data_IF_521293668594
#
_entry.id   IF_521293668594
#
_cell.length_a   1.000
_cell.length_b   1.000
_cell.length_c   1.000
_cell.angle_alpha   90.00
_cell.angle_beta   90.00
_cell.angle_gamma   90.00
#
_symmetry.space_group_name_H-M   'P 1'
#
loop_
_entity.id
_entity.type
_entity.pdbx_description
1 polymer ?
#
# COMPACT_ATOMS: atom_id res chain seq x y z
N UNK A 1 69.85 -41.83 -27.75
CA UNK A 1 69.59 -40.88 -27.83
C UNK A 1 68.70 -40.40 -26.57
N UNK A 2 69.04 -38.68 -26.75
CA UNK A 2 69.33 -38.29 -25.26
C UNK A 2 68.43 -37.65 -24.59
N UNK A 3 68.61 -37.28 -23.22
CA UNK A 3 68.64 -36.00 -22.45
C UNK A 3 66.44 -36.09 -22.35
N UNK A 4 65.95 -35.64 -21.10
CA UNK A 4 66.07 -34.52 -19.74
C UNK A 4 65.45 -34.58 -18.61
N UNK A 5 66.47 -34.62 -17.58
CA UNK A 5 66.06 -33.96 -16.70
C UNK A 5 64.69 -34.26 -15.51
N UNK A 6 65.19 -34.42 -13.92
CA UNK A 6 64.88 -34.66 -12.64
C UNK A 6 64.46 -32.42 -12.09
N UNK A 7 64.05 -32.39 -11.15
CA UNK A 7 63.39 -32.85 -10.05
C UNK A 7 61.73 -32.41 -9.77
N UNK A 8 61.15 -32.65 -8.82
CA UNK A 8 60.76 -32.25 -7.76
C UNK A 8 59.61 -31.52 -7.03
N UNK A 9 58.52 -31.14 -6.69
CA UNK A 9 57.85 -30.60 -5.56
C UNK A 9 56.53 -31.44 -4.84
N UNK A 10 56.92 -31.33 -3.40
CA UNK A 10 56.12 -31.28 -2.59
C UNK A 10 55.02 -30.19 -2.63
N UNK A 11 53.76 -30.67 -2.42
CA UNK A 11 53.07 -29.87 -1.61
C UNK A 11 51.71 -30.66 -1.45
N UNK A 12 51.41 -31.07 -0.16
CA UNK A 12 49.71 -30.92 0.53
C UNK A 12 48.95 -30.38 0.20
N UNK A 13 47.81 -29.91 -0.05
CA UNK A 13 46.47 -28.87 0.16
C UNK A 13 45.28 -29.94 -0.10
N UNK A 14 44.55 -29.98 0.81
CA UNK A 14 43.92 -29.42 1.49
C UNK A 14 42.31 -29.20 1.20
N UNK A 15 41.55 -30.41 1.44
CA UNK A 15 40.17 -30.23 1.00
C UNK A 15 39.42 -29.26 1.63
N UNK A 16 39.62 -28.07 1.23
CA UNK A 16 38.25 -27.30 1.90
C UNK A 16 37.25 -27.38 1.16
N UNK A 17 36.46 -27.73 2.22
CA UNK A 17 34.87 -27.81 2.39
C UNK A 17 34.13 -26.28 1.95
N UNK A 18 34.17 -25.81 0.56
CA UNK A 18 33.49 -24.54 0.34
C UNK A 18 32.14 -24.60 1.13
N UNK A 19 31.95 -24.55 2.94
CA UNK A 19 30.61 -24.40 3.60
C UNK A 19 30.42 -23.15 3.03
N UNK A 20 29.12 -23.15 1.92
CA UNK A 20 28.69 -21.97 1.59
C UNK A 20 27.57 -21.46 2.88
N UNK A 21 28.02 -20.58 3.44
CA UNK A 21 27.63 -19.91 3.91
C UNK A 21 26.30 -19.42 3.41
N UNK A 22 25.15 -19.77 3.31
CA UNK A 22 23.70 -18.89 2.84
C UNK A 22 23.48 -18.08 4.27
N UNK A 23 24.00 -17.11 4.01
CA UNK A 23 23.32 -16.00 4.83
C UNK A 23 22.22 -15.40 5.14
N UNK A 24 21.38 -16.49 6.05
CA UNK A 24 20.05 -15.81 6.10
C UNK A 24 19.85 -14.69 6.25
N UNK A 25 19.63 -13.76 5.13
CA UNK A 25 19.25 -12.43 5.27
C UNK A 25 18.07 -12.58 6.17
N UNK A 26 18.09 -11.77 7.32
CA UNK A 26 17.11 -11.07 8.17
C UNK A 26 15.79 -10.66 7.32
N UNK A 27 14.57 -11.52 7.96
CA UNK A 27 13.73 -10.71 7.19
C UNK A 27 13.12 -9.43 8.01
N UNK A 28 13.72 -8.15 7.38
CA UNK A 28 13.26 -6.85 7.69
C UNK A 28 12.58 -6.66 6.73
N UNK A 29 11.25 -5.85 7.23
CA UNK A 29 10.83 -5.21 6.50
C UNK A 29 10.60 -4.30 4.97
N UNK A 30 10.79 -4.76 4.05
CA UNK A 30 11.26 -3.58 3.27
C UNK A 30 10.79 -2.08 3.08
N UNK A 31 12.03 -1.76 3.07
CA UNK A 31 12.24 -0.12 3.64
C UNK A 31 11.81 1.11 2.61
N UNK A 32 10.53 1.83 2.42
CA UNK A 32 10.18 2.78 1.86
C UNK A 32 10.98 3.88 2.09
N UNK A 33 12.82 4.66 1.48
CA UNK A 33 13.08 5.47 1.03
C UNK A 33 12.87 6.58 1.03
N UNK A 34 12.56 7.77 1.63
CA UNK A 34 11.36 8.86 0.85
C UNK A 34 12.97 9.64 -0.52
N UNK A 35 12.55 9.66 -1.72
CA UNK A 35 13.16 10.96 -2.72
C UNK A 35 13.14 12.33 -1.72
N UNK A 36 13.73 12.63 -1.52
CA UNK A 36 13.95 14.30 -1.10
C UNK A 36 13.73 15.24 -1.88
N UNK A 37 14.33 14.89 -3.50
CA UNK A 37 13.52 15.62 -4.35
C UNK A 37 12.05 15.89 -4.71
N UNK A 38 11.49 15.16 -4.20
CA UNK A 38 9.59 15.80 -4.67
C UNK A 38 9.05 15.45 -3.35
N UNK A 39 9.01 16.90 -3.05
CA UNK A 39 8.24 18.17 -2.43
C UNK A 39 6.53 17.74 -2.66
N UNK A 40 5.96 17.55 -3.41
CA UNK A 40 4.70 17.87 -4.34
C UNK A 40 4.51 16.59 -5.17
N UNK A 41 3.57 16.14 -5.40
CA UNK A 41 3.07 15.24 -6.21
C UNK A 41 2.09 15.10 -6.55
N UNK A 42 1.40 14.59 -7.47
CA UNK A 42 0.39 13.77 -7.90
C UNK A 42 0.30 12.79 -8.18
N UNK A 43 -1.20 12.59 -7.29
CA UNK A 43 -1.27 11.11 -6.85
C UNK A 43 -2.76 10.16 -7.46
N UNK A 44 -1.91 9.64 -8.66
CA UNK A 44 -3.53 9.13 -9.63
C UNK A 44 -4.25 8.05 -8.77
N UNK A 45 -5.27 7.83 -9.56
CA UNK A 45 -6.00 6.66 -8.82
C UNK A 45 -5.67 5.12 -9.11
N UNK A 46 -5.26 5.29 -10.58
CA UNK A 46 -4.16 4.34 -10.65
C UNK A 46 -3.21 3.54 -9.68
N UNK A 47 -2.31 4.74 -9.22
CA UNK A 47 -1.53 4.08 -7.76
C UNK A 47 -2.59 3.05 -6.81
N UNK A 48 -4.21 3.44 -7.13
CA UNK A 48 -4.64 2.88 -5.73
C UNK A 48 -5.01 1.35 -6.74
N UNK A 49 -5.24 1.19 -8.07
CA UNK A 49 -5.88 -0.09 -8.85
C UNK A 49 -4.43 -0.63 -9.23
N UNK A 50 -3.11 -0.26 -8.95
CA UNK A 50 -1.92 -0.75 -9.47
C UNK A 50 -2.47 -0.76 -11.36
N UNK A 51 -2.99 0.15 -11.50
CA UNK A 51 -3.17 0.40 -13.05
C UNK A 51 -1.51 1.40 -13.69
N UNK A 52 -1.03 1.07 -14.87
CA UNK A 52 -0.55 2.09 -15.05
C UNK A 52 -0.64 3.06 -15.02
N UNK A 53 0.72 4.01 -14.76
CA UNK A 53 0.75 5.53 -14.16
C UNK A 53 0.01 6.20 -15.88
N UNK A 54 -0.85 7.27 -15.50
CA UNK A 54 -1.13 7.89 -16.55
C UNK A 54 -0.07 9.31 -16.73
N UNK A 55 -0.34 9.47 -17.85
CA UNK A 55 0.76 10.52 -18.26
C UNK A 55 0.68 12.20 -17.45
N UNK A 56 -0.51 12.30 -17.20
CA UNK A 56 -1.43 13.41 -17.05
C UNK A 56 -1.37 13.89 -15.29
N UNK A 57 -2.43 14.39 -14.80
CA UNK A 57 -2.92 14.99 -13.52
C UNK A 57 -4.30 15.04 -13.83
N UNK A 58 -5.02 13.45 -13.89
CA UNK A 58 -6.23 13.58 -14.05
C UNK A 58 -6.73 12.33 -13.32
N UNK A 59 -8.07 12.94 -12.70
CA UNK A 59 -8.74 11.50 -11.50
C UNK A 59 -9.69 11.44 -12.67
N UNK A 60 -9.44 10.25 -12.72
CA UNK A 60 -10.52 9.10 -13.44
C UNK A 60 -10.55 7.77 -12.65
N UNK A 61 -11.58 7.06 -12.46
CA UNK A 61 -11.80 5.92 -12.43
C UNK A 61 -11.63 4.60 -13.44
N UNK A 62 -10.61 4.16 -13.65
CA UNK A 62 -10.79 3.46 -14.91
C UNK A 62 -11.16 2.15 -14.48
N UNK A 63 -11.52 1.49 -15.32
CA UNK A 63 -11.74 -0.35 -15.09
C UNK A 63 -10.38 -0.91 -15.15
N UNK A 64 -10.74 -1.76 -13.89
CA UNK A 64 -10.14 -2.93 -13.16
C UNK A 64 -10.87 -4.27 -12.86
N UNK A 65 -9.85 -5.40 -12.90
CA UNK A 65 -10.84 -6.90 -12.28
C UNK A 65 -8.98 -7.14 -11.51
N UNK A 66 -8.41 -7.48 -10.34
CA UNK A 66 -7.35 -7.49 -10.35
C UNK A 66 -7.17 -8.27 -8.91
N UNK A 67 -6.55 -8.42 -8.36
CA UNK A 67 -6.17 -9.36 -6.85
C UNK A 67 -4.45 -8.71 -7.03
N UNK A 68 -4.64 -8.23 -5.67
CA UNK A 68 -3.26 -7.81 -5.25
C UNK A 68 -2.66 -8.43 -3.82
N UNK A 69 -1.93 -8.97 -3.89
CA UNK A 69 -1.07 -9.93 -2.97
C UNK A 69 -0.28 -8.43 -1.92
N UNK A 70 -0.21 -8.33 -0.83
CA UNK A 70 0.43 -7.53 -0.08
C UNK A 70 0.98 -8.38 1.41
N UNK A 71 2.25 -7.88 1.89
CA UNK A 71 2.31 -7.95 3.13
C UNK A 71 2.09 -7.07 4.22
N UNK A 72 1.47 -8.00 5.47
CA UNK A 72 1.37 -7.20 6.96
C UNK A 72 2.02 -7.21 7.80
N UNK A 73 2.48 -6.11 8.59
CA UNK A 73 3.60 -6.26 9.13
C UNK A 73 2.49 -5.70 10.74
N UNK A 74 2.55 -6.42 11.37
CA UNK A 74 1.83 -6.76 12.99
C UNK A 74 2.66 -5.84 13.90
N UNK A 75 1.82 -5.67 14.95
CA UNK A 75 3.02 -4.30 15.91
C UNK A 75 3.97 -5.13 16.50
N UNK A 76 4.16 -6.41 16.54
CA UNK A 76 5.24 -7.26 17.29
C UNK A 76 6.76 -7.50 15.89
N UNK A 77 6.43 -6.91 14.80
CA UNK A 77 7.16 -6.63 13.73
C UNK A 77 7.10 -7.95 13.02
N UNK A 78 6.37 -9.19 12.87
CA UNK A 78 5.89 -10.30 12.21
C UNK A 78 5.13 -9.95 10.90
N UNK A 79 5.83 -10.38 9.58
CA UNK A 79 5.47 -10.56 8.61
C UNK A 79 3.76 -11.34 8.43
N UNK A 80 2.64 -11.18 7.57
CA UNK A 80 1.89 -12.03 7.36
C UNK A 80 1.66 -11.45 6.33
N UNK A 81 1.06 -12.30 5.56
CA UNK A 81 0.59 -11.86 3.77
C UNK A 81 -1.31 -12.03 3.89
N UNK A 82 -1.58 -11.11 2.84
CA UNK A 82 -2.84 -10.98 2.33
C UNK A 82 -3.36 -10.60 0.77
N UNK A 83 -4.17 -11.25 0.53
CA UNK A 83 -5.00 -10.63 -0.61
C UNK A 83 -6.03 -9.63 -0.46
N UNK A 84 -5.93 -8.94 -1.70
CA UNK A 84 -7.24 -8.03 -1.72
C UNK A 84 -7.75 -8.06 -3.13
N UNK A 85 -9.25 -7.84 -3.36
CA UNK A 85 -9.54 -8.17 -4.94
C UNK A 85 -10.06 -6.72 -5.02
N UNK A 86 -10.05 -6.28 -6.47
CA UNK A 86 -10.44 -4.88 -6.51
C UNK A 86 -11.13 -5.12 -7.85
N UNK A 87 -12.36 -4.52 -8.10
CA UNK A 87 -12.95 -4.44 -9.31
C UNK A 87 -14.19 -3.19 -9.42
N UNK A 88 -14.30 -2.66 -10.59
CA UNK A 88 -15.05 -1.43 -11.09
C UNK A 88 -14.30 -0.62 -11.96
N UNK A 89 -14.51 0.73 -12.10
CA UNK A 89 -15.74 1.36 -11.72
C UNK A 89 -17.08 0.64 -12.03
N UNK A 90 -18.10 0.54 -11.07
CA UNK A 90 -19.29 0.70 -11.05
C UNK A 90 -20.49 1.64 -10.37
N UNK A 91 -21.69 1.71 -10.95
CA UNK A 91 -22.58 2.41 -11.12
C UNK A 91 -22.87 1.46 -9.27
N UNK A 92 -23.32 2.42 -8.18
CA UNK A 92 -24.24 2.10 -7.02
C UNK A 92 -24.53 3.89 -7.05
N UNK A 93 -25.83 2.77 -6.01
CA UNK A 93 -27.15 3.64 -5.32
C UNK A 93 -26.74 3.08 -3.80
N UNK A 94 -26.10 4.06 -3.18
CA UNK A 94 -25.81 4.35 -1.55
C UNK A 94 -27.46 4.65 -0.60
N UNK A 95 -27.06 4.76 0.43
CA UNK A 95 -28.05 5.16 1.38
C UNK A 95 -28.38 6.46 1.02
N UNK A 96 -29.30 6.86 1.04
CA UNK A 96 -30.42 8.17 0.98
C UNK A 96 -30.56 8.17 -0.78
N UNK A 97 -30.42 7.45 -1.34
CA UNK A 97 -30.58 7.84 -2.99
C UNK A 97 -28.97 7.88 -3.76
N UNK A 98 -28.12 8.26 -2.90
CA UNK A 98 -26.76 9.25 -3.65
C UNK A 98 -26.39 7.96 -4.29
N UNK A 99 -26.32 8.30 -5.64
CA UNK A 99 -25.00 7.54 -6.87
C UNK A 99 -23.49 7.76 -6.38
N UNK A 100 -23.11 6.88 -6.56
CA UNK A 100 -21.41 6.70 -6.87
C UNK A 100 -21.24 5.65 -7.73
N UNK A 101 -20.19 6.10 -8.23
CA UNK A 101 -18.97 5.73 -8.98
C UNK A 101 -17.75 5.19 -7.77
N UNK A 102 -18.20 4.09 -8.23
CA UNK A 102 -17.58 2.60 -6.83
C UNK A 102 -16.36 1.83 -7.56
N UNK A 103 -14.99 1.63 -6.89
CA UNK A 103 -14.78 0.15 -6.71
C UNK A 103 -15.24 -0.94 -5.83
N UNK A 104 -15.45 -1.59 -5.66
CA UNK A 104 -15.95 -3.10 -4.88
C UNK A 104 -14.62 -3.64 -4.48
N UNK A 105 -14.40 -3.77 -3.22
CA UNK A 105 -13.28 -4.16 -2.83
C UNK A 105 -13.48 -5.40 -1.81
N UNK A 106 -13.19 -6.62 -2.09
CA UNK A 106 -13.14 -8.00 -1.18
C UNK A 106 -11.96 -7.93 -0.56
N UNK A 107 -11.61 -8.26 0.86
CA UNK A 107 -10.13 -8.37 1.99
C UNK A 107 -11.09 -9.21 2.56
N UNK A 108 -10.30 -10.00 3.01
CA UNK A 108 -10.42 -11.50 3.56
C UNK A 108 -11.73 -11.63 4.70
N UNK A 109 -11.98 -9.96 4.97
CA UNK A 109 -13.30 -10.05 6.33
C UNK A 109 -14.30 -9.62 5.63
N UNK A 110 -13.72 -9.25 4.67
CA UNK A 110 -14.96 -8.19 4.37
C UNK A 110 -15.27 -7.60 2.79
N UNK A 111 -16.41 -7.43 2.36
CA UNK A 111 -16.88 -6.29 0.97
C UNK A 111 -16.66 -5.10 1.46
N UNK A 112 -16.00 -4.25 0.72
CA UNK A 112 -16.18 -2.88 0.30
C UNK A 112 -16.63 -1.75 -0.34
N UNK A 113 -17.05 -1.13 -0.63
CA UNK A 113 -16.93 -0.01 -1.91
C UNK A 113 -16.23 1.48 -1.28
N UNK A 114 -15.76 1.71 -2.50
CA UNK A 114 -14.55 2.97 -2.71
C UNK A 114 -14.94 3.66 -3.76
N UNK A 115 -15.31 5.50 -3.20
CA UNK A 115 -15.58 6.05 -3.78
C UNK A 115 -14.77 7.64 -4.00
N UNK A 116 -14.43 8.29 -4.63
CA UNK A 116 -13.73 9.95 -4.51
C UNK A 116 -14.16 10.14 -3.08
N UNK A 117 -13.67 11.36 -2.39
CA UNK A 117 -14.41 11.63 -1.79
C UNK A 117 -14.87 13.43 -2.74
N UNK A 118 -15.77 14.17 -1.73
CA UNK A 118 -16.26 15.26 -3.27
C UNK A 118 -15.31 16.07 -3.15
N UNK A 119 -14.57 16.67 -2.27
CA UNK A 119 -13.72 17.82 -2.93
C UNK A 119 -12.24 17.03 -3.72
N UNK A 120 -12.28 15.90 -4.12
CA UNK A 120 -11.35 15.16 -4.73
C UNK A 120 -10.08 15.03 -4.68
N UNK A 121 -10.08 15.04 -3.11
CA UNK A 121 -8.11 14.88 -2.29
C UNK A 121 -7.94 13.16 -1.59
N UNK A 122 -9.09 12.57 -1.64
CA UNK A 122 -9.00 11.22 -1.54
C UNK A 122 -9.83 10.28 -1.76
N UNK A 123 -9.53 8.97 -1.81
CA UNK A 123 -10.55 8.22 -1.72
C UNK A 123 -11.18 7.30 -0.35
N UNK A 124 -12.20 6.74 -0.43
CA UNK A 124 -12.56 6.06 1.05
C UNK A 124 -14.24 4.80 0.60
N UNK A 125 -14.30 4.48 1.99
CA UNK A 125 -15.36 3.62 2.44
C UNK A 125 -16.53 4.79 2.08
N UNK A 126 -17.59 4.33 1.13
CA UNK A 126 -18.71 4.48 1.31
C UNK A 126 -19.63 3.87 1.41
N UNK A 127 -19.19 2.19 1.47
CA UNK A 127 -19.93 0.87 2.21
C UNK A 127 -18.97 -0.04 2.29
N UNK A 128 -18.97 -0.81 4.08
CA UNK A 128 -18.38 -1.81 4.33
C UNK A 128 -19.38 -2.36 4.95
N UNK A 129 -19.70 -4.04 4.45
CA UNK A 129 -20.02 -5.33 4.79
C UNK A 129 -20.10 -5.13 6.48
N UNK A 130 -19.32 -4.53 7.24
CA UNK A 130 -18.72 -4.90 8.31
C UNK A 130 -19.92 -3.94 9.54
N UNK A 131 -20.16 -2.76 8.50
CA UNK A 131 -20.20 -1.42 9.40
C UNK A 131 -21.32 -0.49 8.87
N UNK A 132 -21.55 -1.03 7.75
CA UNK A 132 -23.20 -0.96 6.87
C UNK A 132 -22.19 0.79 5.76
N UNK A 133 -23.16 1.88 5.82
CA UNK A 133 -22.77 3.00 4.90
C UNK A 133 -22.15 4.29 5.50
N UNK A 134 -21.26 4.70 4.76
CA UNK A 134 -19.95 5.45 5.40
C UNK A 134 -19.93 6.93 4.09
N UNK A 135 -20.27 7.93 5.16
CA UNK A 135 -20.08 9.40 4.50
C UNK A 135 -19.02 9.89 4.25
N UNK A 136 -17.98 10.94 3.37
CA UNK A 136 -16.82 11.36 3.85
C UNK A 136 -15.79 10.80 3.97
N UNK A 137 -15.37 9.87 4.42
CA UNK A 137 -13.97 8.89 4.67
C UNK A 137 -13.01 9.50 3.48
N UNK A 138 -11.90 9.63 4.38
CA UNK A 138 -10.40 9.59 3.14
C UNK A 138 -9.92 8.65 3.91
N UNK A 139 -9.67 7.56 2.88
CA UNK A 139 -8.36 6.31 2.99
C UNK A 139 -7.41 6.21 2.29
N UNK A 140 -7.58 6.63 1.10
CA UNK A 140 -6.38 6.78 0.40
C UNK A 140 -6.17 8.12 -0.19
N UNK A 141 -4.85 8.32 -0.37
CA UNK A 141 -4.61 9.78 -0.78
C UNK A 141 -4.79 10.24 -2.90
N UNK A 142 -5.44 10.86 -2.66
CA UNK A 142 -5.58 11.32 -4.41
C UNK A 142 -5.48 12.61 -5.08
N UNK A 143 -5.10 13.17 -6.03
CA UNK A 143 -5.29 14.37 -6.22
C UNK A 143 -3.53 15.31 -5.86
N UNK A 144 -3.70 16.25 -5.75
CA UNK A 144 -2.18 17.18 -5.34
C UNK A 144 -2.10 17.15 -3.71
N UNK A 145 -0.70 16.66 -3.67
CA UNK A 145 -0.47 16.28 -2.12
C UNK A 145 0.83 16.63 -2.14
N UNK A 146 1.85 16.84 -0.92
CA UNK A 146 2.98 17.60 -0.28
C UNK A 146 3.77 16.73 0.53
N UNK A 147 4.81 16.52 0.76
CA UNK A 147 5.59 15.66 1.39
C UNK A 147 5.12 16.07 3.43
N UNK A 148 4.50 15.10 4.25
CA UNK A 148 4.12 15.19 5.35
C UNK A 148 2.74 16.29 5.54
N UNK A 149 2.21 16.30 4.26
CA UNK A 149 0.98 16.93 4.18
C UNK A 149 -0.18 15.67 5.09
N UNK A 150 -1.12 16.30 5.92
CA UNK A 150 -1.97 15.90 6.63
C UNK A 150 -3.16 16.25 6.44
N UNK A 151 -4.62 15.14 6.24
CA UNK A 151 -6.12 15.93 6.02
C UNK A 151 -6.85 15.25 6.67
N UNK A 152 -7.51 15.70 6.90
CA UNK A 152 -8.78 15.39 8.21
C UNK A 152 -10.18 15.37 7.48
N UNK A 153 -10.93 14.19 7.53
CA UNK A 153 -12.18 13.89 6.45
C UNK A 153 -12.74 13.70 7.94
N UNK A 154 -14.00 14.99 7.90
CA UNK A 154 -15.45 14.49 8.93
C UNK A 154 -16.39 13.30 7.94
N UNK A 155 -16.10 12.32 8.95
CA UNK A 155 -16.32 10.56 8.69
C UNK A 155 -17.94 9.93 9.48
N UNK A 156 -18.60 9.86 8.50
CA UNK A 156 -20.30 9.42 9.31
C UNK A 156 -20.38 7.72 8.83
N UNK A 157 -20.38 7.12 10.25
CA UNK A 157 -20.81 5.67 10.19
C UNK A 157 -22.05 5.87 10.29
N UNK A 158 -22.81 4.98 9.67
CA UNK A 158 -24.46 5.17 9.22
C UNK A 158 -24.97 3.20 9.98
N UNK A 159 -24.88 3.75 11.67
CA UNK A 159 -25.74 2.30 11.67
C UNK A 159 -27.56 2.19 12.07
N UNK A 160 -27.68 0.60 12.23
CA UNK A 160 -29.15 0.86 12.44
C UNK A 160 -29.68 1.27 13.92
N UNK A 161 -28.53 1.74 15.09
CA UNK A 161 -29.26 2.35 15.76
C UNK A 161 -28.66 4.47 15.77
N UNK A 162 -28.38 4.19 14.65
CA UNK A 162 -28.11 5.96 14.41
C UNK A 162 -26.48 6.10 13.88
N UNK A 163 -26.36 7.31 13.24
CA UNK A 163 -25.24 7.74 13.21
C UNK A 163 -24.13 8.02 13.88
N UNK A 164 -23.13 7.53 13.71
CA UNK A 164 -21.68 8.02 14.62
C UNK A 164 -20.89 8.70 13.62
N UNK A 165 -20.25 10.12 14.05
CA UNK A 165 -19.42 10.72 14.14
C UNK A 165 -18.02 10.23 14.27
N UNK A 166 -16.84 9.82 13.48
CA UNK A 166 -15.63 9.48 13.59
C UNK A 166 -14.50 10.09 12.64
N UNK A 167 -13.47 10.56 12.85
CA UNK A 167 -13.02 11.52 11.65
C UNK A 167 -12.01 10.51 11.40
N UNK A 168 -11.96 10.31 10.27
CA UNK A 168 -10.35 9.87 9.42
C UNK A 168 -9.86 10.69 9.27
N UNK A 169 -8.00 10.33 9.12
CA UNK A 169 -7.54 11.66 8.77
C UNK A 169 -5.90 10.37 8.23
N UNK A 170 -5.64 11.09 6.84
CA UNK A 170 -4.12 10.69 6.03
C UNK A 170 -3.10 11.65 6.54
N UNK A 171 -1.95 10.95 5.98
CA UNK A 171 -0.44 12.09 6.23
C UNK A 171 0.02 11.24 5.45
N UNK A 172 1.04 11.81 4.54
CA UNK A 172 1.69 11.73 3.41
C UNK A 172 3.06 11.35 4.27
N UNK A 173 3.44 10.09 4.27
CA UNK A 173 5.00 9.74 5.58
C UNK A 173 6.00 10.01 4.40
N UNK A 174 5.82 9.23 2.92
CA UNK A 174 7.21 9.53 1.76
C UNK A 174 6.07 9.47 0.44
N UNK A 175 6.10 10.50 0.19
CA UNK A 175 5.08 11.03 -0.92
C UNK A 175 6.45 9.90 -2.29
N UNK A 176 7.31 9.56 -2.61
CA UNK A 176 8.04 8.99 -3.40
C UNK A 176 9.09 8.45 -2.88
N UNK A 177 8.90 7.35 -2.86
CA UNK A 177 10.11 6.14 -2.49
C UNK A 177 10.28 5.22 -3.46
N UNK A 178 11.68 4.45 -3.35
CA UNK A 178 11.77 3.25 -4.31
C UNK A 178 11.56 2.22 -3.39
N UNK A 179 10.15 1.51 -3.69
CA UNK A 179 9.51 -0.33 -2.97
C UNK A 179 10.35 -1.35 -3.95
N UNK A 180 11.76 -2.26 -3.09
CA UNK A 180 11.55 -3.21 -3.95
C UNK A 180 12.34 -3.46 -5.66
N UNK A 181 12.87 -2.07 -5.81
CA UNK A 181 13.19 -1.50 -7.41
C UNK A 181 12.00 -0.73 -7.92
N UNK A 182 10.63 -0.81 -7.17
CA UNK A 182 9.80 0.26 -8.29
C UNK A 182 10.07 1.56 -7.77
N UNK A 183 10.35 2.59 -8.51
CA UNK A 183 10.22 3.80 -8.22
C UNK A 183 9.24 4.49 -8.21
N UNK A 184 9.20 5.13 -7.44
CA UNK A 184 7.26 6.23 -7.27
C UNK A 184 6.32 5.91 -6.44
N UNK A 185 6.80 4.55 -5.26
CA UNK A 185 5.76 3.76 -4.79
C UNK A 185 5.40 5.48 -3.72
N UNK A 186 4.39 5.19 -2.92
CA UNK A 186 4.29 6.01 -1.80
C UNK A 186 3.73 5.02 -0.28
N UNK A 187 4.27 5.68 0.29
CA UNK A 187 3.92 5.24 1.83
C UNK A 187 3.14 6.90 2.38
N UNK A 188 1.35 6.00 3.07
CA UNK A 188 1.15 6.99 4.18
C UNK A 188 0.55 6.66 5.31
N UNK A 189 0.12 7.09 6.12
CA UNK A 189 -0.45 7.10 7.23
C UNK A 189 -1.85 7.42 7.11
N UNK A 190 -2.60 6.33 7.41
CA UNK A 190 -3.92 6.48 8.15
C UNK A 190 -4.45 6.18 9.39
N UNK A 191 -5.44 7.14 10.56
CA UNK A 191 -5.71 6.68 11.27
C UNK A 191 -7.22 7.09 11.77
N UNK A 192 -8.03 6.44 12.44
CA UNK A 192 -9.35 6.58 13.49
C UNK A 192 -8.82 6.74 14.53
N UNK A 193 -10.32 6.95 15.21
CA UNK A 193 -10.29 6.49 16.78
C UNK A 193 -10.03 5.53 16.92
N UNK A 194 -10.07 4.52 16.34
CA UNK A 194 -10.09 3.06 16.91
C UNK A 194 -8.96 2.57 16.06
N UNK A 195 -8.01 3.14 15.43
CA UNK A 195 -7.45 2.00 14.26
C UNK A 195 -6.53 3.31 13.42
N UNK A 196 -4.56 2.02 13.52
CA UNK A 196 -3.58 3.08 12.94
C UNK A 196 -3.06 2.16 11.87
N UNK A 197 -2.66 2.98 11.02
CA UNK A 197 -2.09 1.75 10.05
C UNK A 197 -1.03 2.50 9.00
N UNK A 198 -0.43 2.31 8.52
CA UNK A 198 0.58 2.45 7.07
C UNK A 198 0.24 1.88 6.19
N UNK A 199 0.54 2.26 5.22
CA UNK A 199 0.18 1.78 3.98
C UNK A 199 1.40 1.86 2.78
N UNK A 200 1.31 1.18 2.02
CA UNK A 200 2.47 1.36 0.68
C UNK A 200 1.85 0.58 -0.40
N UNK A 201 2.30 1.92 -1.91
CA UNK A 201 0.97 1.48 -2.79
C UNK A 201 2.11 1.66 -3.36
N UNK A 202 2.37 0.92 -4.76
CA UNK A 202 3.74 0.89 -6.07
C UNK A 202 2.79 0.82 -7.19
N UNK A 203 3.90 2.19 -8.10
CA UNK A 203 3.37 1.49 -9.55
C UNK A 203 2.92 0.61 -10.20
N UNK A 204 1.89 0.20 -10.75
CA UNK A 204 1.53 -1.24 -11.47
C UNK A 204 1.07 -2.15 -10.64
N UNK A 205 1.51 -2.09 -9.48
CA UNK A 205 1.04 -3.03 -8.06
C UNK A 205 0.26 -2.81 -7.79
N UNK A 206 0.01 -1.72 -7.10
CA UNK A 206 -1.04 -1.32 -6.40
C UNK A 206 -1.02 -1.11 -4.78
N UNK A 207 -1.81 -2.02 -3.85
CA UNK A 207 -1.65 -2.10 -2.44
C UNK A 207 -0.46 -3.63 -2.55
N UNK A 208 1.03 -2.86 -1.96
CA UNK A 208 1.99 -4.40 -1.62
C UNK A 208 2.54 -4.15 0.10
N UNK A 209 2.01 -3.31 0.87
CA UNK A 209 2.36 -3.36 2.29
C UNK A 209 1.43 -2.96 2.78
N UNK A 210 1.19 -3.20 4.11
CA UNK A 210 0.21 -2.78 5.55
C UNK A 210 1.07 -3.18 6.46
N UNK A 211 1.00 -1.89 7.39
CA UNK A 211 1.70 -1.83 8.89
C UNK A 211 0.82 -1.26 9.96
N UNK A 212 0.32 -2.30 10.67
CA UNK A 212 -0.86 -2.17 11.46
C UNK A 212 -0.02 -1.97 12.79
N UNK A 213 -0.53 -0.44 13.15
CA UNK A 213 0.55 0.06 14.44
C UNK A 213 -0.47 -0.05 15.73
N UNK A 214 0.40 0.23 17.00
CA UNK A 214 -0.38 0.11 18.08
C UNK A 214 -0.95 1.42 18.27
N UNK A 215 -2.03 1.66 18.83
CA UNK A 215 -2.51 2.79 19.92
C UNK A 215 -1.11 3.42 20.31
N UNK A 216 -0.93 4.81 19.85
CA UNK A 216 -0.21 6.03 20.72
C UNK A 216 -1.45 6.26 21.99
N UNK A 217 -1.04 5.45 23.01
CA UNK A 217 -1.75 6.00 24.12
C UNK A 217 -1.39 7.96 24.49
#
# INVERSE_FOLDING_TARGET
MPFKKIPLLLSVWGSLSLFSAAQAQGTQAPVCVHDESVKERFLPVELFTGSPMPAGNELVMVPVDRTYTFSDELPDGSLAGGDVTLKGPVAWQGQGGKNYEVYERKVPRAFERYAMTADRTGMGRVFDQRIGNITNEGKYPIGLWTQGQKRTYGTYYEFPRGTRYEPSHLEIEKLSCVWQGIPGAMQYGYKTSGSSYGYVYAPGQGLVHVMTRVRAN
#
